data_IF_209341383378
#
_entry.id   IF_209341383378
#
_cell.length_a   1.000
_cell.length_b   1.000
_cell.length_c   1.000
_cell.angle_alpha   90.00
_cell.angle_beta   90.00
_cell.angle_gamma   90.00
#
_symmetry.space_group_name_H-M   'P 1'
#
loop_
_entity.id
_entity.type
_entity.pdbx_description
1 polymer ?
#
# COMPACT_ATOMS: atom_id res chain seq x y z
N UNK A 1 -17.38 6.17 -35.05
CA UNK A 1 -17.35 7.16 -33.95
C UNK A 1 -16.88 6.99 -32.73
N UNK A 2 -16.29 7.84 -32.31
CA UNK A 2 -14.74 7.89 -31.48
C UNK A 2 -15.55 8.29 -29.81
N UNK A 3 -15.73 6.72 -29.02
CA UNK A 3 -16.59 7.14 -27.82
C UNK A 3 -14.74 7.94 -27.22
N UNK A 4 -15.03 9.34 -26.96
CA UNK A 4 -14.01 9.92 -26.31
C UNK A 4 -14.30 9.27 -24.68
N UNK A 5 -13.81 8.39 -24.57
CA UNK A 5 -13.86 7.77 -23.08
C UNK A 5 -13.03 8.57 -22.15
N UNK A 6 -13.49 9.20 -21.75
CA UNK A 6 -12.32 10.69 -21.12
C UNK A 6 -11.18 9.23 -19.92
N UNK A 7 -10.33 9.83 -20.27
CA UNK A 7 -9.30 9.26 -19.49
C UNK A 7 -9.33 9.72 -18.16
N UNK A 8 -9.76 9.00 -17.23
CA UNK A 8 -9.53 9.90 -15.79
C UNK A 8 -8.54 10.06 -15.49
N UNK A 9 -7.98 11.13 -15.17
CA UNK A 9 -6.80 11.87 -14.71
C UNK A 9 -6.49 11.57 -13.19
N UNK A 10 -5.70 11.10 -13.07
CA UNK A 10 -5.48 10.85 -11.28
C UNK A 10 -5.39 12.69 -10.72
N UNK A 11 -4.55 13.51 -11.56
CA UNK A 11 -5.03 15.00 -10.77
C UNK A 11 -6.52 15.19 -10.78
N UNK A 12 -7.57 14.85 -10.59
CA UNK A 12 -8.93 15.08 -10.94
C UNK A 12 -9.39 13.63 -9.83
N UNK A 13 -8.78 13.48 -9.39
CA UNK A 13 -9.20 12.51 -7.73
C UNK A 13 -9.12 13.42 -6.74
N UNK A 14 -10.37 13.21 -6.25
CA UNK A 14 -10.60 13.97 -4.66
C UNK A 14 -9.89 13.61 -3.51
N UNK A 15 -9.27 12.07 -3.79
CA UNK A 15 -8.08 11.53 -2.61
C UNK A 15 -7.94 10.13 -3.44
N UNK A 16 -6.63 9.67 -2.94
CA UNK A 16 -6.19 8.48 -3.56
C UNK A 16 -5.90 7.52 -2.21
N UNK A 17 -6.61 6.35 -2.69
CA UNK A 17 -6.19 4.86 -1.28
C UNK A 17 -5.45 4.25 -2.54
N UNK A 18 -4.02 4.62 -1.48
CA UNK A 18 -3.11 3.34 -2.17
C UNK A 18 -2.72 2.38 -1.89
N UNK A 19 -4.02 1.92 -0.76
CA UNK A 19 -3.71 0.38 -0.39
C UNK A 19 -5.00 -0.11 -0.68
N UNK A 20 -6.07 -0.86 -1.59
CA UNK A 20 -6.84 -1.10 -1.48
C UNK A 20 -6.74 -3.01 -1.92
N UNK A 21 -7.35 -4.15 -1.09
CA UNK A 21 -7.31 -5.27 -1.66
C UNK A 21 -8.28 -5.64 -2.54
N UNK A 22 -8.31 -6.12 -3.44
CA UNK A 22 -9.30 -6.57 -4.56
C UNK A 22 -8.58 -7.98 -4.95
N UNK A 23 -9.48 -8.97 -5.43
CA UNK A 23 -9.25 -10.40 -5.94
C UNK A 23 -9.38 -10.25 -7.30
N UNK A 24 -9.32 -11.24 -7.71
CA UNK A 24 -8.57 -12.76 -6.84
C UNK A 24 -6.91 -12.33 -6.16
N UNK A 25 -7.17 -12.99 -5.12
CA UNK A 25 -6.14 -12.81 -3.83
C UNK A 25 -5.87 -13.85 -3.27
N UNK A 26 -5.33 -14.25 -2.06
CA UNK A 26 -5.17 -15.23 -0.88
C UNK A 26 -6.32 -15.60 -0.33
N UNK A 27 -6.89 -14.32 0.22
CA UNK A 27 -8.07 -14.19 0.42
C UNK A 27 -8.98 -14.15 -0.29
N UNK A 28 -10.69 -14.16 0.46
CA UNK A 28 -11.95 -13.72 -0.38
C UNK A 28 -11.87 -12.46 -0.37
N UNK A 29 -12.17 -11.87 -1.38
CA UNK A 29 -12.01 -10.18 -1.16
C UNK A 29 -13.41 -9.90 -1.82
N UNK A 30 -13.84 -8.73 -1.49
CA UNK A 30 -15.26 -8.48 -1.27
C UNK A 30 -15.60 -7.91 -2.94
N UNK A 31 -15.16 -7.13 -3.74
CA UNK A 31 -14.69 -6.86 -5.18
C UNK A 31 -13.61 -7.49 -5.97
N UNK A 32 -13.81 -7.63 -7.12
CA UNK A 32 -13.24 -7.79 -8.60
C UNK A 32 -12.55 -6.11 -8.52
N UNK A 33 -11.11 -6.02 -9.52
CA UNK A 33 -10.67 -5.13 -9.90
C UNK A 33 -11.56 -4.26 -10.64
N UNK A 34 -12.17 -4.40 -11.65
CA UNK A 34 -13.34 -3.49 -12.31
C UNK A 34 -14.32 -2.83 -11.04
N UNK A 35 -14.92 -4.16 -10.19
CA UNK A 35 -15.82 -3.32 -9.73
C UNK A 35 -15.49 -2.65 -8.50
N UNK A 36 -14.02 -2.94 -7.62
CA UNK A 36 -13.47 -1.80 -7.03
C UNK A 36 -13.13 -0.39 -7.45
N UNK A 37 -12.92 -0.56 -9.12
CA UNK A 37 -12.64 0.13 -9.93
C UNK A 37 -13.54 1.65 -9.82
N UNK A 38 -14.94 0.90 -10.22
CA UNK A 38 -15.99 1.51 -10.49
C UNK A 38 -16.89 2.06 -8.97
N UNK A 39 -16.51 1.33 -8.09
CA UNK A 39 -16.72 2.10 -6.25
C UNK A 39 -16.03 3.58 -6.09
N UNK A 40 -15.09 3.82 -6.25
CA UNK A 40 -13.74 4.70 -6.31
C UNK A 40 -14.36 5.57 -7.09
N UNK A 41 -14.68 5.56 -8.64
CA UNK A 41 -15.12 6.33 -9.42
C UNK A 41 -16.18 7.21 -9.08
N UNK A 42 -17.32 6.42 -8.58
CA UNK A 42 -18.80 6.77 -7.65
C UNK A 42 -18.29 7.49 -6.92
N UNK A 43 -17.16 7.87 -6.31
CA UNK A 43 -16.96 8.68 -5.19
C UNK A 43 -15.34 9.78 -5.38
N UNK A 44 -15.29 9.86 -6.58
CA UNK A 44 -14.59 10.85 -7.34
C UNK A 44 -13.30 10.27 -6.94
N UNK A 45 -12.57 8.98 -6.12
CA UNK A 45 -11.59 8.85 -6.05
C UNK A 45 -10.71 7.89 -6.60
N UNK A 46 -9.53 7.64 -6.70
CA UNK A 46 -8.16 7.08 -7.00
C UNK A 46 -7.96 5.85 -6.00
N UNK A 47 -7.42 4.58 -6.72
CA UNK A 47 -6.83 3.88 -5.86
C UNK A 47 -6.28 2.79 -6.71
N UNK A 48 -5.31 2.17 -5.76
CA UNK A 48 -3.63 1.12 -6.14
C UNK A 48 -4.22 -0.18 -5.95
N UNK A 49 -4.18 -0.66 -6.20
CA UNK A 49 -5.23 -2.55 -6.00
C UNK A 49 -3.82 -3.18 -5.42
N UNK A 50 -3.67 -4.00 -4.51
CA UNK A 50 -3.20 -4.95 -3.87
C UNK A 50 -3.63 -6.49 -3.97
N UNK A 51 -3.18 -7.60 -3.70
CA UNK A 51 -3.49 -8.75 -3.62
C UNK A 51 -2.06 -9.44 -3.00
N UNK A 52 -2.13 -10.95 -2.15
CA UNK A 52 -0.79 -11.21 -1.04
C UNK A 52 -0.60 -12.37 -2.43
N UNK A 53 -0.93 -12.81 -3.67
CA UNK A 53 -0.90 -14.02 -4.57
C UNK A 53 0.45 -13.41 -5.65
N UNK A 54 0.43 -11.63 -5.66
CA UNK A 54 1.54 -11.31 -6.67
C UNK A 54 1.52 -9.92 -7.21
N UNK A 55 1.21 -9.60 -8.29
CA UNK A 55 0.78 -8.60 -9.21
C UNK A 55 -0.56 -8.11 -9.27
N UNK A 56 -1.55 -6.94 -9.52
CA UNK A 56 -2.84 -6.55 -9.89
C UNK A 56 -2.41 -5.98 -11.12
N UNK A 57 -1.43 -5.48 -11.60
CA UNK A 57 -1.17 -4.91 -12.87
C UNK A 57 -1.87 -4.97 -14.45
N UNK A 58 -2.15 -6.13 -14.41
CA UNK A 58 -2.51 -6.40 -15.80
C UNK A 58 -4.32 -6.57 -15.59
N UNK A 59 -4.79 -6.29 -14.19
CA UNK A 59 -6.48 -6.09 -13.53
C UNK A 59 -6.54 -4.95 -13.93
N UNK A 60 -5.32 -4.03 -13.50
CA UNK A 60 -5.12 -1.98 -13.30
C UNK A 60 -5.32 -1.97 -14.83
N UNK A 61 -4.40 -2.15 -15.43
CA UNK A 61 -4.52 -2.07 -17.28
C UNK A 61 -5.72 -2.45 -17.62
N UNK A 62 -6.00 -3.92 -17.69
CA UNK A 62 -7.59 -3.64 -18.22
C UNK A 62 -8.55 -2.70 -17.80
N UNK A 63 -8.44 -2.66 -16.25
CA UNK A 63 -9.72 -1.66 -15.41
C UNK A 63 -9.27 -0.07 -16.11
N UNK A 64 -8.35 0.33 -16.42
CA UNK A 64 -8.09 1.63 -17.37
C UNK A 64 -8.40 1.57 -18.91
N UNK A 65 -8.48 0.58 -19.34
CA UNK A 65 -8.93 0.64 -20.71
C UNK A 65 -10.36 0.90 -20.67
N UNK A 66 -11.15 0.56 -19.65
CA UNK A 66 -12.43 0.75 -20.00
C UNK A 66 -12.86 2.18 -18.62
N UNK A 67 -11.77 2.94 -18.56
CA UNK A 67 -11.84 4.47 -18.30
C UNK A 67 -11.93 4.33 -16.53
N UNK A 68 -11.66 3.43 -15.69
CA UNK A 68 -11.59 3.25 -14.46
C UNK A 68 -10.49 3.60 -13.80
N UNK A 69 -10.41 4.58 -12.45
CA UNK A 69 -10.08 5.10 -11.99
C UNK A 69 -8.37 4.10 -10.70
N UNK A 70 -7.54 3.24 -11.47
CA UNK A 70 -7.13 2.22 -11.06
C UNK A 70 -5.67 2.02 -11.18
N UNK A 71 -5.13 1.99 -10.56
CA UNK A 71 -3.49 1.74 -10.67
C UNK A 71 -3.67 0.37 -9.74
N UNK A 72 -2.24 -0.59 -10.32
CA UNK A 72 -2.03 -1.70 -9.40
C UNK A 72 -0.68 -1.32 -8.78
N UNK A 73 -0.35 -2.36 -8.29
CA UNK A 73 0.87 -2.86 -7.24
C UNK A 73 1.16 -4.07 -7.73
N UNK A 74 2.54 -4.55 -6.74
CA UNK A 74 3.02 -6.04 -6.71
C UNK A 74 3.31 -6.39 -5.47
N UNK A 75 3.10 -7.27 -4.81
CA UNK A 75 3.49 -7.74 -3.49
C UNK A 75 4.78 -8.78 -4.11
N UNK A 76 5.75 -8.67 -3.11
CA UNK A 76 7.10 -9.59 -3.74
C UNK A 76 6.91 -10.93 -2.30
N UNK A 77 5.86 -11.52 -2.14
CA UNK A 77 5.78 -12.84 -1.47
C UNK A 77 6.79 -13.89 -2.44
N UNK A 78 7.06 -15.19 -1.70
CA UNK A 78 7.50 -16.14 -2.26
C UNK A 78 7.13 -16.49 -3.22
N UNK A 79 5.38 -16.75 -3.26
CA UNK A 79 4.12 -17.26 -3.89
C UNK A 79 4.85 -16.29 -5.61
N UNK A 80 5.07 -15.40 -5.44
CA UNK A 80 4.70 -14.35 -6.65
C UNK A 80 6.21 -14.11 -7.21
N UNK A 81 7.13 -15.20 -6.88
CA UNK A 81 8.40 -14.68 -7.35
C UNK A 81 9.59 -14.21 -6.39
N UNK A 82 9.12 -14.04 -5.06
CA UNK A 82 9.97 -13.59 -3.98
C UNK A 82 10.41 -12.33 -4.24
N UNK A 83 11.49 -11.67 -3.42
CA UNK A 83 12.32 -10.61 -3.65
C UNK A 83 12.96 -10.80 -4.81
N UNK A 84 12.91 -10.23 -6.09
CA UNK A 84 13.60 -10.30 -7.46
C UNK A 84 12.89 -9.25 -8.13
N UNK A 85 14.25 -8.43 -8.78
CA UNK A 85 13.62 -6.79 -9.38
C UNK A 85 13.40 -7.19 -10.43
N UNK A 86 13.77 -8.71 -11.34
CA UNK A 86 13.18 -9.24 -12.73
C UNK A 86 11.54 -9.07 -12.68
N UNK A 87 11.03 -9.51 -10.99
CA UNK A 87 9.58 -9.67 -10.97
C UNK A 87 9.09 -8.57 -11.28
N UNK A 88 9.56 -7.56 -10.20
CA UNK A 88 9.46 -6.54 -10.83
C UNK A 88 8.73 -5.34 -12.09
N UNK A 89 10.42 -5.86 -12.95
CA UNK A 89 10.23 -5.64 -14.52
C UNK A 89 9.31 -6.45 -14.95
N UNK A 90 8.91 -7.36 -15.27
CA UNK A 90 7.73 -8.19 -15.84
C UNK A 90 6.14 -7.53 -15.15
N UNK A 91 6.14 -6.78 -14.17
CA UNK A 91 4.60 -6.69 -13.52
C UNK A 91 4.78 -4.94 -14.19
N UNK A 92 5.78 -4.25 -14.23
CA UNK A 92 6.21 -3.06 -14.77
C UNK A 92 5.26 -3.15 -16.40
N UNK A 93 5.95 -4.05 -17.21
CA UNK A 93 5.36 -4.40 -18.64
C UNK A 93 4.30 -4.56 -18.46
N UNK A 94 3.88 -5.71 -17.69
CA UNK A 94 2.05 -5.73 -17.09
C UNK A 94 1.40 -4.69 -17.14
N UNK A 95 1.69 -3.61 -16.19
CA UNK A 95 1.23 -2.38 -16.17
C UNK A 95 1.30 -1.10 -17.20
N UNK A 96 2.05 -1.26 -17.93
CA UNK A 96 1.84 -0.61 -19.21
C UNK A 96 2.15 1.18 -18.76
N UNK A 97 2.18 1.57 -19.86
CA UNK A 97 1.97 3.01 -19.86
C UNK A 97 0.81 3.86 -18.68
N UNK A 98 1.53 4.66 -17.69
CA UNK A 98 0.60 5.00 -16.59
C UNK A 98 1.18 6.70 -16.01
N UNK A 99 0.82 7.38 -15.64
CA UNK A 99 0.86 8.67 -15.49
C UNK A 99 1.15 8.24 -13.59
N UNK A 100 0.91 7.38 -12.83
CA UNK A 100 1.99 7.10 -11.89
C UNK A 100 2.64 5.30 -11.93
N UNK A 101 3.60 6.33 -10.41
CA UNK A 101 4.30 4.89 -9.97
C UNK A 101 3.25 3.90 -9.86
N UNK A 102 4.47 2.57 -10.06
CA UNK A 102 3.65 1.34 -9.79
C UNK A 102 4.40 1.29 -7.88
N UNK A 103 3.47 0.57 -7.02
CA UNK A 103 4.08 -0.01 -5.95
C UNK A 103 4.55 -1.13 -5.68
N UNK A 104 5.31 -1.80 -5.49
CA UNK A 104 6.31 -2.04 -5.12
C UNK A 104 6.50 -2.72 -3.43
N UNK A 105 5.54 -3.88 -2.91
CA UNK A 105 5.37 -4.11 -1.72
C UNK A 105 6.17 -5.41 -1.29
N UNK A 106 7.54 -5.05 -0.43
CA UNK A 106 8.51 -6.17 0.01
C UNK A 106 7.50 -7.18 0.71
N UNK A 107 8.20 -8.37 1.29
CA UNK A 107 6.87 -9.28 1.54
C UNK A 107 6.29 -9.10 2.41
N UNK A 108 5.31 -9.84 2.82
CA UNK A 108 3.53 -9.70 3.52
C UNK A 108 3.61 -11.17 3.91
N UNK A 109 4.38 -12.17 3.78
CA UNK A 109 4.42 -13.25 4.76
C UNK A 109 5.39 -13.70 5.05
N UNK A 110 6.21 -13.15 6.56
CA UNK A 110 7.07 -13.22 6.69
C UNK A 110 7.78 -14.05 7.73
N UNK A 111 6.79 -15.02 8.21
CA UNK A 111 6.84 -16.15 9.18
C UNK A 111 6.53 -16.32 10.47
N UNK A 112 6.17 -14.21 10.73
CA UNK A 112 6.23 -13.75 11.90
C UNK A 112 4.67 -14.20 12.67
N UNK A 113 4.71 -14.51 13.95
CA UNK A 113 3.53 -14.59 14.54
C UNK A 113 2.58 -13.62 14.96
N UNK A 114 1.74 -13.04 13.90
CA UNK A 114 0.80 -11.97 15.07
C UNK A 114 -0.88 -12.59 14.90
N UNK A 115 -1.35 -12.74 15.60
CA UNK A 115 -2.89 -13.41 15.90
C UNK A 115 -3.76 -12.31 15.17
N UNK A 116 -4.23 -12.09 13.98
CA UNK A 116 -4.77 -10.89 13.24
C UNK A 116 -6.31 -11.34 13.72
N UNK A 117 -6.62 -9.98 13.84
CA UNK A 117 -8.46 -10.02 14.66
C UNK A 117 -9.30 -10.06 13.12
N UNK A 118 -8.81 -10.00 12.13
CA UNK A 118 -9.42 -10.65 10.57
C UNK A 118 -10.05 -11.87 10.72
N UNK A 119 -11.41 -12.25 10.77
CA UNK A 119 -11.98 -13.57 10.12
C UNK A 119 -11.09 -13.13 8.46
N UNK A 120 -10.39 -14.51 8.48
CA UNK A 120 -10.01 -14.80 6.60
C UNK A 120 -10.71 -15.86 6.28
N UNK A 121 -11.09 -15.81 4.99
CA UNK A 121 -10.79 -17.23 4.12
C UNK A 121 -10.50 -17.15 3.13
N UNK A 122 -10.08 -18.22 2.89
CA UNK A 122 -8.99 -18.93 1.94
C UNK A 122 -9.65 -18.52 0.50
N UNK A 123 -8.99 -17.89 -0.47
CA UNK A 123 -9.75 -18.23 -1.55
C UNK A 123 -9.95 -19.24 -2.18
N UNK A 124 -8.50 -20.18 -2.29
CA UNK A 124 -8.40 -21.37 -2.81
C UNK A 124 -8.15 -22.46 -2.17
N UNK A 125 -8.69 -23.61 -1.97
CA UNK A 125 -7.85 -24.98 -1.42
C UNK A 125 -6.56 -25.22 -0.94
N UNK A 126 -6.02 -25.09 -2.33
CA UNK A 126 -4.62 -25.38 -2.66
C UNK A 126 -3.98 -24.07 -1.42
N UNK A 127 -4.30 -23.24 -1.06
CA UNK A 127 -3.45 -22.13 0.06
C UNK A 127 -2.93 -22.76 1.35
N UNK A 128 -4.12 -23.72 1.69
CA UNK A 128 -4.46 -24.17 3.16
C UNK A 128 -3.56 -25.43 2.84
N UNK A 129 -3.44 -26.26 1.19
CA UNK A 129 -2.92 -27.59 1.39
C UNK A 129 -0.64 -27.33 0.87
N UNK A 130 -0.75 -26.02 0.51
CA UNK A 130 0.64 -25.17 0.46
C UNK A 130 0.55 -24.20 0.78
N UNK A 131 1.02 -23.95 1.95
CA UNK A 131 0.94 -21.98 2.58
C UNK A 131 2.31 -21.25 1.90
N UNK A 132 1.96 -20.24 2.00
CA UNK A 132 3.02 -19.55 1.42
C UNK A 132 4.41 -19.54 1.91
N UNK A 133 5.82 -20.06 1.66
CA UNK A 133 6.57 -19.88 2.42
C UNK A 133 7.18 -18.07 3.00
N UNK A 134 7.33 -18.17 4.26
CA UNK A 134 8.18 -16.84 4.74
C UNK A 134 9.01 -16.80 3.79
N UNK A 135 9.67 -15.03 3.78
CA UNK A 135 10.16 -14.47 3.46
C UNK A 135 10.22 -13.22 3.55
N UNK A 136 11.50 -12.94 3.96
CA UNK A 136 12.38 -11.64 5.09
C UNK A 136 12.94 -11.15 4.14
N UNK A 137 13.13 -9.75 4.69
CA UNK A 137 13.95 -8.48 3.49
C UNK A 137 15.54 -8.15 4.22
N UNK A 138 15.87 -9.42 5.85
CA UNK A 138 16.92 -9.10 6.78
C UNK A 138 17.21 -10.86 6.26
N UNK A 139 18.24 -11.59 6.94
CA UNK A 139 19.45 -12.50 7.25
C UNK A 139 19.56 -12.78 8.72
N UNK A 140 19.43 -13.51 9.22
CA UNK A 140 19.74 -14.25 10.17
C UNK A 140 20.75 -13.27 11.54
N UNK A 141 21.90 -12.81 10.27
CA UNK A 141 22.76 -11.41 11.22
C UNK A 141 22.16 -10.29 11.09
N UNK A 142 20.96 -10.02 10.61
CA UNK A 142 20.29 -8.58 10.74
C UNK A 142 20.60 -7.69 9.68
N UNK A 143 20.85 -8.25 8.42
CA UNK A 143 21.46 -7.47 7.46
C UNK A 143 20.52 -7.52 6.03
N UNK A 144 20.14 -6.31 5.24
CA UNK A 144 18.84 -6.97 4.64
C UNK A 144 19.61 -7.50 3.59
N UNK A 145 19.03 -8.54 2.83
CA UNK A 145 19.62 -9.85 1.91
C UNK A 145 19.72 -8.77 0.44
N UNK A 146 20.75 -9.55 -0.07
CA UNK A 146 21.27 -8.81 -1.34
C UNK A 146 20.35 -8.25 -2.35
N UNK A 147 19.31 -9.52 -2.09
CA UNK A 147 17.87 -9.02 -3.39
C UNK A 147 16.78 -8.03 -2.82
N UNK A 148 16.97 -7.44 -1.66
CA UNK A 148 16.43 -6.10 -1.34
C UNK A 148 17.17 -5.31 -1.96
N UNK A 149 18.78 -5.17 -1.50
CA UNK A 149 19.40 -4.37 -1.86
C UNK A 149 19.28 -3.79 -3.35
N UNK A 150 19.09 -5.01 -4.01
CA UNK A 150 18.96 -5.09 -5.53
C UNK A 150 17.50 -4.34 -6.32
N UNK A 151 16.69 -4.49 -5.67
CA UNK A 151 15.46 -4.10 -5.32
C UNK A 151 15.34 -2.55 -5.45
N UNK A 152 15.99 -1.83 -4.27
CA UNK A 152 16.05 -0.65 -3.82
C UNK A 152 17.01 -0.22 -4.93
N UNK A 153 18.33 -0.60 -5.27
CA UNK A 153 19.08 0.03 -6.48
C UNK A 153 18.09 0.17 -7.69
N UNK A 154 16.90 -1.04 -7.81
CA UNK A 154 16.78 -0.75 -9.48
C UNK A 154 15.36 0.19 -9.25
N UNK A 155 14.98 0.54 -7.61
CA UNK A 155 13.90 1.86 -7.80
C UNK A 155 14.22 3.10 -8.36
N UNK A 156 15.90 3.28 -8.60
CA UNK A 156 16.47 4.59 -9.05
C UNK A 156 15.74 4.54 -10.75
N UNK A 157 15.57 3.33 -11.48
CA UNK A 157 15.59 3.00 -12.80
C UNK A 157 14.28 3.43 -13.76
N UNK A 158 13.07 3.51 -12.15
CA UNK A 158 12.28 3.35 -12.66
C UNK A 158 10.87 3.72 -11.96
N UNK A 159 10.11 4.26 -12.76
CA UNK A 159 8.97 4.95 -11.69
C UNK A 159 8.11 4.11 -10.88
N UNK A 160 8.93 3.17 -9.50
CA UNK A 160 8.14 2.69 -8.56
C UNK A 160 8.05 3.50 -7.58
N UNK A 161 7.71 2.94 -6.66
CA UNK A 161 7.43 3.23 -4.79
C UNK A 161 7.96 1.98 -3.85
N UNK A 162 8.88 1.88 -3.40
CA UNK A 162 9.21 0.99 -2.79
C UNK A 162 8.00 0.86 -1.33
N UNK A 163 7.46 -0.09 -0.84
CA UNK A 163 6.74 -0.25 0.14
C UNK A 163 7.42 -1.68 1.24
N UNK A 164 7.25 -0.86 2.20
CA UNK A 164 8.37 -1.85 3.24
C UNK A 164 7.86 -3.03 3.80
N UNK A 165 6.21 -3.75 2.95
CA UNK A 165 5.35 -4.43 3.14
C UNK A 165 5.93 -5.08 4.42
N UNK A 166 5.26 -6.45 4.94
CA UNK A 166 5.00 -6.44 6.79
C UNK A 166 6.64 -6.70 7.73
N UNK A 167 7.91 -6.17 7.40
CA UNK A 167 8.81 -5.90 8.27
C UNK A 167 8.99 -5.25 9.04
N UNK A 168 9.76 -6.21 10.11
CA UNK A 168 9.44 -5.60 11.91
C UNK A 168 10.23 -4.52 11.75
N UNK A 169 10.14 -3.74 13.11
CA UNK A 169 10.97 -2.69 13.26
C UNK A 169 12.25 -2.31 12.85
N UNK A 170 12.91 -3.34 12.95
CA UNK A 170 14.39 -3.94 12.97
C UNK A 170 14.89 -3.65 11.83
N UNK A 171 13.91 -4.36 10.78
CA UNK A 171 13.95 -4.24 9.20
C UNK A 171 13.65 -2.76 8.49
N UNK A 172 12.70 -2.58 9.34
CA UNK A 172 12.07 -1.15 9.01
C UNK A 172 13.12 0.27 8.85
N UNK A 173 14.08 -0.07 10.29
CA UNK A 173 15.23 1.16 10.59
C UNK A 173 16.33 1.01 9.21
N UNK A 174 16.65 -0.78 8.93
CA UNK A 174 17.66 -0.75 7.82
C UNK A 174 17.31 -0.24 6.43
N UNK A 175 15.95 -0.57 6.33
CA UNK A 175 15.84 -0.13 4.56
C UNK A 175 15.29 1.35 4.80
N UNK A 176 14.96 2.13 5.41
CA UNK A 176 14.89 3.68 5.85
C UNK A 176 16.60 3.91 5.55
N UNK A 177 17.24 3.16 6.80
CA UNK A 177 18.92 4.12 6.50
C UNK A 177 19.54 3.25 4.85
N UNK A 178 18.92 2.37 4.46
CA UNK A 178 19.44 1.82 2.99
C UNK A 178 19.07 2.81 2.08
N UNK A 179 17.63 3.08 2.23
CA UNK A 179 17.00 3.79 1.30
C UNK A 179 17.71 5.15 0.86
N UNK A 180 18.01 5.65 2.50
CA UNK A 180 18.83 7.23 2.40
C UNK A 180 20.12 7.06 1.35
N UNK A 181 20.98 5.46 2.02
CA UNK A 181 22.39 6.12 1.41
C UNK A 181 22.22 5.54 -0.29
N UNK A 182 21.13 4.39 -0.54
CA UNK A 182 20.81 4.02 -2.04
C UNK A 182 20.21 5.11 -2.72
N UNK A 183 19.54 6.24 -2.09
CA UNK A 183 19.11 7.41 -2.88
C UNK A 183 17.53 6.85 -3.16
N UNK A 184 16.92 5.90 -2.97
CA UNK A 184 15.53 5.48 -3.23
C UNK A 184 14.84 6.65 -3.18
N UNK A 185 14.22 6.98 -5.21
CA UNK A 185 13.33 8.07 -5.21
C UNK A 185 12.09 8.36 -4.17
N UNK A 186 11.17 7.24 -3.88
CA UNK A 186 10.25 6.67 -3.03
C UNK A 186 9.70 5.51 -1.83
N UNK A 187 9.90 5.65 -0.95
CA UNK A 187 10.35 4.57 -0.32
C UNK A 187 8.65 5.01 1.19
N UNK A 188 7.50 4.30 1.14
CA UNK A 188 6.44 3.95 1.69
C UNK A 188 6.45 3.14 2.82
N UNK A 189 6.40 3.21 4.28
CA UNK A 189 6.18 2.84 5.42
C UNK A 189 4.75 1.91 5.57
N UNK A 190 4.81 0.68 5.17
CA UNK A 190 3.97 -0.06 4.99
C UNK A 190 2.80 -0.11 6.26
N UNK A 191 2.13 0.11 6.74
CA UNK A 191 1.54 0.16 7.91
C UNK A 191 1.75 0.05 9.34
N UNK A 192 3.18 1.19 9.48
CA UNK A 192 3.93 1.20 10.48
C UNK A 192 3.57 0.68 12.26
N UNK A 193 2.39 0.77 12.26
CA UNK A 193 1.40 0.68 13.47
C UNK A 193 1.01 -0.75 13.37
N UNK A 194 0.92 -1.27 12.84
CA UNK A 194 1.08 -2.81 12.34
C UNK A 194 1.65 -3.57 13.64
N UNK A 195 0.72 -4.61 14.50
CA UNK A 195 1.71 -4.90 15.48
C UNK A 195 2.85 -5.85 14.84
N UNK A 196 3.32 -5.94 14.00
CA UNK A 196 4.34 -6.75 13.37
C UNK A 196 5.72 -5.70 13.44
N UNK A 197 5.02 -4.82 13.24
CA UNK A 197 6.22 -3.23 13.06
C UNK A 197 6.55 -2.71 14.66
N UNK A 198 5.48 -2.12 14.66
CA UNK A 198 5.05 -1.45 16.15
C UNK A 198 5.70 -0.34 16.13
N UNK A 199 5.50 0.23 15.11
CA UNK A 199 5.87 2.01 15.34
C UNK A 199 4.61 2.97 16.40
N UNK A 200 5.20 3.65 16.53
CA UNK A 200 4.21 4.88 16.87
C UNK A 200 4.17 6.03 16.30
N UNK A 201 3.34 7.03 16.52
CA UNK A 201 3.72 8.38 16.57
C UNK A 201 5.03 9.17 16.34
N UNK A 202 5.35 8.69 17.82
CA UNK A 202 6.67 9.18 18.39
C UNK A 202 8.05 8.54 17.62
N UNK A 203 8.27 7.00 17.61
CA UNK A 203 8.88 6.55 16.76
C UNK A 203 8.95 7.23 15.26
N UNK A 204 7.79 7.59 14.75
CA UNK A 204 7.54 7.96 13.46
C UNK A 204 7.93 9.45 13.25
N UNK A 205 8.22 9.58 14.44
CA UNK A 205 8.46 11.25 14.10
C UNK A 205 10.22 11.43 14.14
N UNK A 206 10.58 10.37 14.54
CA UNK A 206 12.50 10.24 14.56
C UNK A 206 12.73 10.19 12.82
N UNK A 207 11.74 9.35 12.35
CA UNK A 207 12.46 9.07 10.82
C UNK A 207 11.82 9.56 9.90
N UNK A 208 11.03 11.02 10.48
CA UNK A 208 10.76 12.17 9.68
C UNK A 208 11.86 13.06 8.34
N UNK A 209 13.21 13.04 8.91
CA UNK A 209 13.85 13.63 7.92
C UNK A 209 14.55 13.46 6.67
N UNK A 210 14.29 12.03 6.38
CA UNK A 210 14.09 11.17 5.14
C UNK A 210 13.54 12.09 3.83
N UNK A 211 13.98 12.95 3.18
CA UNK A 211 12.31 13.00 2.01
C UNK A 211 11.96 12.34 0.84
N UNK A 212 12.44 11.33 0.88
CA UNK A 212 11.79 10.28 0.08
C UNK A 212 10.75 9.46 1.19
N UNK A 213 10.83 9.72 2.37
CA UNK A 213 10.24 8.82 3.07
C UNK A 213 8.47 9.41 3.26
N UNK A 214 7.47 8.43 3.30
CA UNK A 214 6.35 8.57 3.11
C UNK A 214 5.56 7.35 4.12
N UNK A 215 4.43 7.66 4.78
CA UNK A 215 4.48 7.19 6.44
C UNK A 215 2.92 6.85 5.98
N UNK A 216 2.33 5.60 5.37
CA UNK A 216 1.06 5.13 5.07
C UNK A 216 0.67 5.04 6.86
N UNK A 217 -0.63 5.19 6.82
CA UNK A 217 -1.53 5.74 7.92
C UNK A 217 -2.80 4.57 6.71
N UNK A 218 -3.21 3.73 7.88
CA UNK A 218 -4.03 2.91 7.33
C UNK A 218 -5.44 2.87 7.87
N UNK A 219 -6.65 3.13 7.22
CA UNK A 219 -8.21 2.57 8.40
C UNK A 219 -8.12 1.25 8.86
N UNK A 220 -7.48 0.24 8.00
CA UNK A 220 -7.87 -0.87 9.00
C UNK A 220 -6.91 -1.19 10.48
N UNK A 221 -5.60 -0.75 10.42
CA UNK A 221 -5.16 -0.24 11.38
C UNK A 221 -5.97 -0.14 12.88
N UNK A 222 -6.70 0.93 12.17
CA UNK A 222 -7.55 1.64 13.65
C UNK A 222 -8.95 0.79 14.05
N UNK A 223 -9.61 0.51 12.67
CA UNK A 223 -10.59 -0.34 12.93
C UNK A 223 -10.45 -1.85 13.58
N UNK A 224 -9.10 -2.36 13.54
CA UNK A 224 -9.02 -3.47 14.38
C UNK A 224 -8.21 -3.11 15.55
N UNK A 225 -8.51 -1.98 16.07
CA UNK A 225 -7.82 -1.46 17.17
C UNK A 225 -6.56 -1.98 18.21
N UNK A 226 -5.75 -1.60 17.10
CA UNK A 226 -3.79 -2.32 16.82
C UNK A 226 -3.00 -0.45 16.95
N UNK A 227 -4.21 0.39 17.26
CA UNK A 227 -3.57 1.75 17.36
C UNK A 227 -4.43 2.62 18.25
N UNK A 228 -3.84 3.19 19.18
CA UNK A 228 -4.83 3.69 19.71
C UNK A 228 -5.57 4.96 19.30
N UNK A 229 -6.48 5.99 19.74
CA UNK A 229 -7.58 7.04 19.05
C UNK A 229 -6.05 8.51 19.66
N UNK A 230 -5.20 8.23 20.44
CA UNK A 230 -4.53 9.46 20.40
C UNK A 230 -3.15 9.28 19.86
N UNK A 231 -2.71 7.62 18.85
CA UNK A 231 -1.57 7.68 18.63
C UNK A 231 -2.03 7.58 17.06
N UNK A 232 -3.38 7.17 16.64
CA UNK A 232 -3.88 7.22 15.22
C UNK A 232 -3.81 9.31 15.12
N UNK A 233 -4.29 9.95 16.02
CA UNK A 233 -4.80 11.15 16.02
C UNK A 233 -3.53 12.36 15.52
N UNK A 234 -2.68 11.60 16.54
CA UNK A 234 -1.02 12.45 16.18
C UNK A 234 -0.74 11.63 15.13
N UNK A 235 -0.54 10.99 14.58
CA UNK A 235 -0.21 10.82 13.07
C UNK A 235 -0.74 11.66 12.25
N UNK A 236 -2.14 11.44 12.42
CA UNK A 236 -2.96 12.66 11.23
C UNK A 236 -2.43 14.00 11.52
N UNK A 237 -2.20 14.28 12.83
CA UNK A 237 -1.84 15.76 12.67
C UNK A 237 -0.67 16.29 12.14
N UNK A 238 0.49 15.56 13.08
CA UNK A 238 1.25 16.01 13.36
C UNK A 238 2.73 15.90 12.16
N UNK A 239 2.44 14.33 11.34
CA UNK A 239 3.29 13.80 10.74
C UNK A 239 3.73 14.39 9.23
N UNK A 240 4.83 14.53 8.67
CA UNK A 240 4.62 15.07 7.44
C UNK A 240 4.73 13.58 6.34
N UNK A 241 3.91 14.57 5.17
CA UNK A 241 4.01 12.79 3.89
C UNK A 241 3.61 11.63 4.66
N UNK A 242 2.17 12.09 5.30
CA UNK A 242 1.69 10.94 5.64
C UNK A 242 0.67 10.52 4.47
N UNK A 243 0.36 9.41 4.13
CA UNK A 243 -0.16 8.79 2.93
C UNK A 243 -1.65 7.84 3.70
N UNK A 244 -2.72 8.33 3.67
CA UNK A 244 -3.89 8.07 4.33
C UNK A 244 -4.41 6.97 3.40
N UNK A 245 -4.74 5.82 3.62
CA UNK A 245 -5.21 4.80 2.84
C UNK A 245 -6.41 3.79 3.96
N UNK A 246 -6.66 2.63 3.17
CA UNK A 246 -8.12 2.06 3.55
C UNK A 246 -7.38 0.71 4.13
N UNK A 247 -6.41 0.00 3.62
CA UNK A 247 -6.09 -1.53 3.95
C UNK A 247 -7.42 -2.34 3.14
N UNK A 248 -8.76 -2.01 2.76
CA UNK A 248 -9.63 -2.37 3.28
C UNK A 248 -9.96 -3.83 1.95
N UNK A 249 -10.89 -4.53 1.79
CA UNK A 249 -11.57 -5.12 0.85
C UNK A 249 -11.81 -6.72 0.87
N UNK A 250 -11.30 -6.80 2.68
CA UNK A 250 -12.21 -7.89 3.32
C UNK A 250 -13.46 -8.03 3.34
N UNK A 251 -13.75 -9.37 3.87
CA UNK A 251 -15.48 -9.22 3.43
C UNK A 251 -16.33 -8.88 4.66
N UNK A 252 -15.85 -8.97 6.25
CA UNK A 252 -15.72 -8.68 7.57
C UNK A 252 -15.71 -7.12 7.76
N UNK A 253 -15.11 -6.11 6.63
CA UNK A 253 -14.86 -4.73 7.01
C UNK A 253 -15.64 -3.68 6.51
N UNK A 254 -15.78 -3.02 6.42
CA UNK A 254 -16.76 -1.25 6.02
C UNK A 254 -16.13 -1.79 4.33
N UNK A 255 -17.57 -1.35 3.96
CA UNK A 255 -17.32 -1.09 2.36
C UNK A 255 -16.66 0.47 2.15
N UNK A 256 -16.00 0.67 0.95
CA UNK A 256 -15.82 2.11 0.36
C UNK A 256 -16.08 3.38 0.83
N UNK A 257 -17.80 3.29 0.19
CA UNK A 257 -18.54 4.69 0.62
C UNK A 257 -18.34 4.61 2.53
N UNK A 258 -18.98 3.42 2.96
CA UNK A 258 -18.90 3.56 4.63
C UNK A 258 -17.67 3.65 5.38
N UNK A 259 -16.28 3.37 4.57
CA UNK A 259 -14.97 3.45 4.87
C UNK A 259 -14.51 5.39 4.61
N UNK A 260 -14.90 5.71 3.71
CA UNK A 260 -15.25 7.34 3.35
C UNK A 260 -15.97 8.28 4.74
N UNK A 261 -17.11 7.70 4.75
CA UNK A 261 -17.58 8.58 5.97
C UNK A 261 -17.54 8.16 6.98
N UNK A 262 -16.54 7.15 7.35
CA UNK A 262 -15.77 6.69 8.95
C UNK A 262 -15.06 7.84 9.29
N UNK A 263 -14.29 7.99 8.07
CA UNK A 263 -12.95 9.17 7.91
C UNK A 263 -13.41 10.04 7.77
N UNK A 264 -14.59 10.58 7.23
CA UNK A 264 -14.97 12.09 7.99
C UNK A 264 -15.32 12.23 9.69
N UNK A 265 -15.86 11.24 9.78
CA UNK A 265 -16.11 11.71 11.78
C UNK A 265 -14.92 11.43 11.99
N UNK A 266 -14.01 10.50 11.99
CA UNK A 266 -12.43 10.26 12.44
C UNK A 266 -11.52 11.65 12.25
N UNK A 267 -11.95 12.11 11.21
CA UNK A 267 -11.23 13.65 10.90
C UNK A 267 -11.47 14.75 11.78
N UNK A 268 -12.61 14.52 11.40
CA UNK A 268 -13.43 15.77 12.56
C UNK A 268 -13.22 15.71 14.24
N UNK A 269 -13.37 14.08 14.46
CA UNK A 269 -12.96 14.37 15.80
C UNK A 269 -11.84 13.87 16.32
N UNK A 270 -10.56 13.92 15.56
CA UNK A 270 -9.13 14.17 15.95
C UNK A 270 -9.14 16.21 15.47
N UNK A 271 -9.93 16.97 14.77
CA UNK A 271 -9.78 18.42 14.77
C UNK A 271 -8.74 18.86 13.22
N UNK A 272 -8.66 17.67 12.27
CA UNK A 272 -8.12 18.28 10.95
C UNK A 272 -9.03 18.81 10.32
N UNK A 273 -8.29 20.01 9.88
CA UNK A 273 -8.70 20.88 9.04
C UNK A 273 -8.62 20.69 7.54
N UNK A 274 -9.48 21.42 7.02
CA UNK A 274 -9.81 21.16 5.37
C UNK A 274 -8.06 20.71 4.61
N UNK A 275 -7.00 21.56 4.86
CA UNK A 275 -6.04 21.72 3.59
C UNK A 275 -4.83 20.35 4.39
N UNK A 276 -5.49 20.18 5.91
CA UNK A 276 -4.56 18.79 6.29
C UNK A 276 -5.18 17.20 5.60
N UNK A 277 -6.71 16.99 5.73
CA UNK A 277 -7.34 15.97 5.02
C UNK A 277 -6.93 16.33 3.27
N UNK A 278 -6.80 17.55 2.90
CA UNK A 278 -6.63 16.74 1.40
C UNK A 278 -5.15 16.77 1.38
N UNK A 279 -4.56 17.23 2.43
CA UNK A 279 -2.69 16.59 1.91
C UNK A 279 -2.67 15.35 2.67
N UNK A 280 -3.24 14.63 3.38
CA UNK A 280 -3.43 13.17 3.68
C UNK A 280 -3.31 12.48 2.79
N UNK A 281 -4.84 12.56 2.25
CA UNK A 281 -5.77 12.22 1.25
C UNK A 281 -5.32 12.25 -0.21
N UNK A 282 -4.86 12.89 -0.79
CA UNK A 282 -4.67 13.81 -1.86
C UNK A 282 -3.12 13.57 -2.40
N UNK A 283 -2.59 15.12 -1.19
CA UNK A 283 -1.83 15.50 -2.05
C UNK A 283 -0.72 14.87 -2.00
N UNK A 284 -0.41 14.42 -0.84
CA UNK A 284 1.06 13.52 -0.50
C UNK A 284 1.12 12.10 -1.20
N UNK A 285 -0.13 11.21 -0.97
CA UNK A 285 -0.42 10.25 -2.01
C UNK A 285 -0.15 10.51 -3.67
N UNK A 286 -0.90 11.46 -3.90
CA UNK A 286 -0.53 12.01 -5.49
C UNK A 286 1.09 12.28 -5.38
N UNK A 287 1.63 13.02 -4.62
CA UNK A 287 3.20 13.81 -4.43
C UNK A 287 3.90 12.29 -4.42
N UNK A 288 3.78 11.19 -4.31
CA UNK A 288 4.33 9.73 -3.61
C UNK A 288 4.56 9.23 -5.27
N UNK A 289 3.03 9.27 -5.44
CA UNK A 289 2.89 8.67 -7.19
C UNK A 289 3.33 9.18 -8.21
N UNK A 290 3.54 10.67 -8.57
CA UNK A 290 4.06 11.29 -9.62
C UNK A 290 5.26 11.17 -9.67
N UNK A 291 5.72 10.79 -10.95
CA UNK A 291 7.38 10.70 -11.81
C UNK A 291 7.57 11.99 -11.29
#
# INVERSE_FOLDING_TARGET
MSASTAVTEPARARFIDVHYHAGPDAYLRRHSALRAGSEYQAQDGWVVLKNHLGCTAAQAWEARQQGLPVSGSIVLNEIAGGIDWRVVERSLCQHGAADLRFIVHLPTVTGRSHTSRLARELSHPILGQRPVKPLTVSDDRQRLNRATLDVLRMSRDYPVVISTGHANREEVLLLVEAADRLQVPRLMLNQPANPLTGLSAADLLELKSLPSLYIEQTALTYLLGYQSKEDFGEVLRELPRVVYSSDLGQTSQPDIRPWLDLSRQWFKEFGLGAQRIESITRSAPLQMLSH
#
